data_IF_316425260847
#
_entry.id   IF_316425260847
#
_cell.length_a   1.000
_cell.length_b   1.000
_cell.length_c   1.000
_cell.angle_alpha   90.00
_cell.angle_beta   90.00
_cell.angle_gamma   90.00
#
_symmetry.space_group_name_H-M   'P 1'
#
loop_
_entity.id
_entity.type
_entity.pdbx_description
1 polymer ?
#
# COMPACT_ATOMS: atom_id res chain seq x y z
N UNK A 1 5.27 -18.30 33.21
CA UNK A 1 3.76 -18.20 32.74
C UNK A 1 3.68 -17.60 31.52
N UNK A 2 3.34 -18.34 30.77
CA UNK A 2 2.97 -17.59 29.30
C UNK A 2 1.77 -17.69 29.09
N UNK A 3 0.47 -16.18 29.58
CA UNK A 3 -0.52 -15.95 29.59
C UNK A 3 -0.85 -16.39 28.11
N UNK A 4 -1.74 -16.97 27.47
CA UNK A 4 -2.38 -17.21 26.53
C UNK A 4 -4.09 -15.72 26.33
N UNK A 5 -3.84 -14.74 26.22
CA UNK A 5 -5.01 -14.06 26.43
C UNK A 5 -6.18 -14.54 24.76
N UNK A 6 -7.11 -15.52 25.59
CA UNK A 6 -8.13 -16.25 24.33
C UNK A 6 -9.44 -14.77 24.83
N UNK A 7 -9.43 -13.76 23.67
CA UNK A 7 -10.43 -12.47 23.80
C UNK A 7 -11.00 -12.03 22.64
N UNK A 8 -11.95 -12.51 22.04
CA UNK A 8 -12.92 -11.57 21.07
C UNK A 8 -12.72 -12.60 20.03
N UNK A 9 -13.85 -12.78 19.29
CA UNK A 9 -13.54 -13.46 17.61
C UNK A 9 -13.27 -12.13 16.74
N UNK A 10 -12.07 -12.93 15.83
CA UNK A 10 -11.03 -12.40 14.92
C UNK A 10 -11.62 -11.50 14.08
N UNK A 11 -12.74 -10.39 14.41
CA UNK A 11 -13.19 -9.43 13.62
C UNK A 11 -12.10 -8.81 12.32
N UNK A 12 -12.43 -9.38 11.42
CA UNK A 12 -11.07 -8.71 10.59
C UNK A 12 -11.66 -7.70 9.37
N UNK A 13 -11.66 -6.15 9.31
CA UNK A 13 -11.94 -4.93 9.09
C UNK A 13 -10.97 -5.24 8.46
N UNK A 14 -11.48 -5.21 6.79
CA UNK A 14 -10.52 -4.81 5.29
C UNK A 14 -10.06 -3.32 5.27
N UNK A 15 -9.20 -3.00 4.61
CA UNK A 15 -8.70 -1.55 4.39
C UNK A 15 -9.45 -1.17 3.27
N UNK A 16 -9.90 0.29 3.47
CA UNK A 16 -9.60 1.03 2.21
C UNK A 16 -8.49 1.33 1.84
N UNK A 17 -8.47 0.89 0.09
CA UNK A 17 -7.06 1.41 -0.60
C UNK A 17 -6.94 2.46 -1.58
N UNK A 18 -6.43 3.71 -1.84
CA UNK A 18 -6.18 4.73 -1.73
C UNK A 18 -4.36 4.82 -2.60
N UNK A 19 -4.63 4.79 -4.00
CA UNK A 19 -3.06 6.02 -3.96
C UNK A 19 -3.77 7.57 -5.05
N UNK A 20 -1.89 7.80 -4.86
CA UNK A 20 -2.21 9.53 -4.82
C UNK A 20 -0.96 9.30 -6.05
N UNK A 21 -1.53 10.68 -6.85
CA UNK A 21 -0.25 10.88 -7.69
C UNK A 21 1.04 11.60 -7.76
N UNK A 22 2.11 11.53 -8.06
CA UNK A 22 3.02 12.40 -7.69
C UNK A 22 2.48 13.41 -7.65
N UNK A 23 3.45 14.63 -6.96
CA UNK A 23 3.52 15.89 -7.05
C UNK A 23 3.76 16.75 -8.20
N UNK A 24 3.46 17.87 -8.74
CA UNK A 24 4.04 18.36 -9.92
C UNK A 24 5.57 19.19 -9.20
N UNK A 25 5.37 19.75 -8.42
CA UNK A 25 6.70 20.08 -7.82
C UNK A 25 8.15 18.66 -7.87
N UNK A 26 7.96 17.63 -7.40
CA UNK A 26 8.69 16.79 -7.16
C UNK A 26 9.68 16.67 -8.98
N UNK A 27 8.15 16.54 -9.67
CA UNK A 27 8.47 16.00 -11.06
C UNK A 27 9.68 17.33 -11.21
N UNK A 28 8.79 18.39 -11.29
CA UNK A 28 9.94 19.51 -11.86
C UNK A 28 10.92 19.55 -11.44
N UNK A 29 11.49 19.39 -10.07
CA UNK A 29 12.34 20.07 -9.58
C UNK A 29 13.24 19.03 -9.87
N UNK A 30 13.13 17.70 -9.57
CA UNK A 30 14.22 16.53 -9.35
C UNK A 30 13.77 15.24 -10.04
N UNK A 31 13.04 15.88 -11.35
CA UNK A 31 12.88 14.49 -12.01
C UNK A 31 12.29 13.04 -12.05
N UNK A 32 12.01 13.07 -10.57
CA UNK A 32 10.98 11.73 -10.00
C UNK A 32 9.69 12.11 -9.67
N UNK A 33 9.14 10.97 -9.32
CA UNK A 33 7.65 10.47 -8.69
C UNK A 33 7.22 10.12 -8.34
N UNK A 34 6.84 10.46 -7.06
CA UNK A 34 6.39 9.25 -5.71
C UNK A 34 5.38 8.95 -5.85
N UNK A 35 4.51 8.02 -6.38
CA UNK A 35 3.51 7.15 -5.67
C UNK A 35 3.05 7.37 -4.26
N UNK A 36 2.09 7.24 -3.80
CA UNK A 36 1.78 7.33 -2.40
C UNK A 36 0.62 6.12 -2.45
N UNK A 37 0.87 4.98 -1.73
CA UNK A 37 -0.40 3.73 -1.38
C UNK A 37 -1.20 4.11 -0.14
N UNK A 38 -2.13 5.11 0.45
CA UNK A 38 -2.79 4.64 1.90
C UNK A 38 -3.43 3.61 1.90
N UNK A 39 -3.48 2.44 3.04
CA UNK A 39 -4.28 1.57 3.20
C UNK A 39 -5.14 1.95 5.18
N UNK A 40 -6.17 2.15 4.61
CA UNK A 40 -7.10 2.97 5.87
C UNK A 40 -7.83 2.33 6.79
N UNK A 41 -8.16 2.45 7.81
CA UNK A 41 -9.40 1.67 8.72
C UNK A 41 -9.62 0.20 8.72
N UNK A 42 -8.50 -0.19 8.42
CA UNK A 42 -7.96 -1.58 8.86
C UNK A 42 -8.03 -2.31 10.26
N UNK A 43 -8.22 -3.60 10.93
CA UNK A 43 -7.74 -4.21 11.97
C UNK A 43 -7.39 -5.56 11.42
N UNK A 44 -6.87 -6.44 12.28
CA UNK A 44 -5.86 -5.99 12.86
C UNK A 44 -4.58 -5.07 11.97
N UNK A 45 -3.77 -5.17 13.19
CA UNK A 45 -2.50 -4.34 12.62
C UNK A 45 -1.31 -5.14 11.64
N UNK A 46 -1.34 -6.35 10.97
CA UNK A 46 -0.89 -7.52 10.82
C UNK A 46 -1.38 -7.07 8.98
N UNK A 47 -0.96 -5.93 8.16
CA UNK A 47 -1.31 -5.64 6.78
C UNK A 47 0.17 -5.22 6.18
N UNK A 48 0.23 -5.91 4.53
CA UNK A 48 1.27 -5.24 4.13
C UNK A 48 0.75 -4.80 3.18
N UNK A 49 1.64 -3.82 2.18
CA UNK A 49 1.63 -2.87 1.22
C UNK A 49 2.41 -3.47 -0.05
N UNK A 50 2.07 -4.15 -0.97
CA UNK A 50 2.66 -4.61 -2.14
C UNK A 50 2.42 -3.66 -3.58
N UNK A 51 3.29 -3.52 -4.05
CA UNK A 51 3.50 -2.59 -5.42
C UNK A 51 3.47 -3.58 -6.62
N UNK A 52 2.94 -3.39 -7.67
CA UNK A 52 2.72 -3.92 -9.08
C UNK A 52 2.86 -2.99 -10.02
N UNK A 53 4.01 -3.12 -10.92
CA UNK A 53 3.80 -2.57 -12.19
C UNK A 53 3.81 -3.24 -13.21
N UNK A 54 2.55 -2.56 -13.87
CA UNK A 54 2.29 -3.69 -15.42
C UNK A 54 1.99 -4.93 -15.12
N UNK A 55 1.25 -5.23 -13.78
CA UNK A 55 1.37 -6.98 -13.61
C UNK A 55 2.32 -7.22 -12.30
N UNK A 56 3.48 -6.93 -13.07
CA UNK A 56 5.01 -7.56 -12.19
C UNK A 56 5.01 -6.97 -10.74
N UNK A 57 5.42 -7.78 -9.67
CA UNK A 57 5.86 -7.27 -8.29
C UNK A 57 7.08 -6.45 -8.48
N UNK A 58 6.76 -5.16 -7.37
CA UNK A 58 8.01 -4.18 -7.78
C UNK A 58 8.32 -3.43 -6.05
N UNK A 59 9.75 -3.79 -5.71
CA UNK A 59 10.54 -3.43 -4.29
C UNK A 59 11.41 -2.67 -4.70
N UNK A 60 11.88 -2.46 -5.92
CA UNK A 60 13.22 -1.27 -5.99
C UNK A 60 11.87 0.06 -5.66
N UNK A 61 12.49 1.06 -5.29
CA UNK A 61 12.01 2.53 -5.27
C UNK A 61 11.19 1.81 -4.47
N UNK A 62 10.22 1.28 -3.45
CA UNK A 62 9.29 0.73 -2.56
C UNK A 62 10.26 1.26 -0.96
N UNK A 63 9.51 2.23 -0.26
CA UNK A 63 9.63 2.15 0.91
C UNK A 63 8.34 2.26 1.65
N UNK A 64 7.81 1.50 3.06
CA UNK A 64 6.73 1.23 3.36
C UNK A 64 6.69 1.53 5.24
N UNK A 65 5.57 2.71 5.81
CA UNK A 65 6.65 2.90 6.70
C UNK A 65 6.50 1.52 7.45
N UNK A 66 7.47 1.26 8.70
CA UNK A 66 7.87 0.34 9.36
C UNK A 66 6.92 -0.10 10.27
N UNK A 67 5.55 0.75 10.95
CA UNK A 67 4.80 0.72 12.02
C UNK A 67 3.35 1.55 11.24
N UNK A 68 2.01 0.76 11.59
CA UNK A 68 0.90 1.21 11.08
C UNK A 68 0.44 2.25 12.65
N UNK A 69 0.16 3.14 12.30
CA UNK A 69 -0.72 4.43 12.93
C UNK A 69 -1.74 4.04 13.66
N UNK A 70 -2.62 3.92 15.15
CA UNK A 70 -3.70 3.61 15.35
C UNK A 70 -4.15 5.02 15.58
N UNK A 71 -5.70 4.74 14.85
CA UNK A 71 -6.22 5.86 14.55
C UNK A 71 -7.86 5.74 15.82
N UNK A 72 -7.22 5.08 17.01
CA UNK A 72 -8.56 5.10 17.94
C UNK A 72 -8.84 3.48 18.32
N UNK A 73 -9.15 2.49 16.81
CA UNK A 73 -10.13 1.99 16.84
C UNK A 73 -9.76 1.21 15.50
N UNK A 74 -9.44 1.63 13.98
CA UNK A 74 -8.82 0.78 13.25
C UNK A 74 -6.93 1.66 12.86
N UNK A 75 -6.33 0.66 11.99
CA UNK A 75 -5.18 1.31 11.80
C UNK A 75 -4.91 1.88 10.05
N UNK A 76 -3.87 2.68 10.18
CA UNK A 76 -2.99 2.79 8.63
C UNK A 76 -1.80 2.54 8.46
N UNK A 77 -1.81 2.72 7.21
CA UNK A 77 -0.45 1.89 6.96
C UNK A 77 0.00 2.45 5.67
N UNK A 78 1.52 3.32 5.40
CA UNK A 78 0.98 4.06 3.91
C UNK A 78 2.68 3.28 3.36
N UNK A 79 2.88 3.35 1.50
CA UNK A 79 3.72 2.72 1.66
C UNK A 79 3.80 3.85 -0.32
N UNK A 80 5.08 4.13 -0.37
CA UNK A 80 5.66 5.09 -1.36
C UNK A 80 6.60 3.99 -2.56
N UNK A 81 6.03 4.21 -3.25
CA UNK A 81 6.80 3.91 -4.72
C UNK A 81 7.46 5.06 -5.57
N UNK A 82 8.51 5.42 -5.39
CA UNK A 82 9.46 6.07 -5.65
C UNK A 82 9.98 5.67 -7.41
N UNK A 83 9.87 6.87 -8.66
CA UNK A 83 10.50 6.08 -10.14
C UNK A 83 10.53 7.26 -11.02
N UNK A 84 10.88 7.05 -11.80
CA UNK A 84 11.69 8.40 -12.88
C UNK A 84 10.41 8.82 -13.57
N UNK A 85 10.46 10.62 -13.34
CA UNK A 85 9.55 10.90 -14.33
C UNK A 85 8.47 10.45 -15.46
N UNK A 86 10.14 9.83 -16.14
CA UNK A 86 9.79 9.18 -17.58
C UNK A 86 9.15 7.86 -17.16
N UNK A 87 8.65 7.01 -16.37
CA UNK A 87 8.03 6.17 -16.31
C UNK A 87 6.39 6.50 -15.55
N UNK A 88 6.86 7.68 -14.89
CA UNK A 88 5.28 8.08 -14.64
C UNK A 88 4.46 8.69 -15.84
N UNK A 89 4.77 9.42 -16.89
CA UNK A 89 4.58 10.31 -17.90
C UNK A 89 4.41 8.99 -19.17
N UNK A 90 4.42 7.64 -19.06
CA UNK A 90 3.93 6.70 -19.43
C UNK A 90 2.46 6.38 -19.10
N UNK A 91 1.28 6.30 -20.47
CA UNK A 91 0.34 6.36 -19.81
C UNK A 91 -0.10 4.99 -19.90
N UNK A 92 0.79 3.75 -20.75
CA UNK A 92 0.48 2.60 -20.54
C UNK A 92 1.24 1.84 -19.48
N UNK A 93 1.64 2.96 -18.72
CA UNK A 93 2.03 2.04 -17.47
C UNK A 93 0.71 1.79 -16.06
N UNK A 94 0.76 0.77 -15.41
CA UNK A 94 -0.32 0.54 -14.57
C UNK A 94 0.40 0.40 -13.34
N UNK A 95 -0.33 1.24 -12.42
CA UNK A 95 0.33 1.46 -10.79
C UNK A 95 -0.30 0.95 -10.30
N UNK A 96 -0.10 -0.33 -9.35
CA UNK A 96 -1.54 -1.37 -8.63
C UNK A 96 -0.71 -1.38 -7.16
N UNK A 97 -1.29 -0.61 -5.79
CA UNK A 97 -1.15 -1.05 -4.69
C UNK A 97 -1.94 -2.21 -4.34
N UNK A 98 -1.09 -3.64 -3.76
CA UNK A 98 -2.13 -4.43 -3.18
C UNK A 98 -1.92 -4.29 -1.46
N UNK A 99 -3.06 -4.24 -1.02
CA UNK A 99 -3.32 -4.86 0.79
C UNK A 99 -3.15 -6.09 1.31
N UNK A 100 -2.26 -7.02 1.99
CA UNK A 100 -2.16 -7.99 1.90
C UNK A 100 -2.60 -8.08 3.50
N UNK A 101 -3.51 -9.25 4.14
CA UNK A 101 -3.12 -10.43 5.53
C UNK A 101 -2.33 -11.48 5.48
N UNK A 102 -2.24 -11.76 6.69
CA UNK A 102 -1.19 -12.67 7.05
C UNK A 102 -2.23 -13.32 7.89
N UNK A 103 -2.66 -14.28 8.05
CA UNK A 103 -3.65 -15.14 9.04
C UNK A 103 -3.17 -16.21 9.05
N UNK A 104 -2.22 -16.99 10.29
CA UNK A 104 -2.04 -18.25 10.65
C UNK A 104 -0.70 -18.41 9.74
N UNK A 105 0.36 -17.87 9.76
CA UNK A 105 1.15 -18.38 8.73
C UNK A 105 1.24 -18.74 6.99
N UNK A 106 -0.32 -18.99 6.94
CA UNK A 106 -0.64 -18.93 5.81
C UNK A 106 -1.22 -17.86 4.97
N UNK A 107 -0.65 -17.46 3.45
CA UNK A 107 -0.97 -16.12 2.87
C UNK A 107 -2.31 -16.57 2.63
N UNK A 108 -3.04 -16.98 3.35
CA UNK A 108 -5.13 -16.65 2.72
C UNK A 108 -5.16 -15.66 2.48
N UNK A 109 -5.27 -14.85 1.68
CA UNK A 109 -5.33 -13.45 0.70
C UNK A 109 -7.49 -13.21 1.03
N UNK A 110 -7.47 -13.17 2.37
CA UNK A 110 -8.52 -12.54 2.79
C UNK A 110 -8.72 -11.27 2.53
N UNK A 111 -9.63 -11.08 1.60
CA UNK A 111 -10.15 -9.98 0.66
C UNK A 111 -8.76 -9.22 0.10
N UNK A 112 -8.05 -9.02 -0.52
CA UNK A 112 -7.16 -7.94 -1.22
C UNK A 112 -7.64 -6.66 -1.65
N UNK A 113 -7.64 -5.95 -1.05
CA UNK A 113 -8.36 -4.65 -1.43
C UNK A 113 -7.02 -4.57 -2.36
N UNK A 114 -7.23 -3.78 -3.63
CA UNK A 114 -6.28 -3.33 -4.55
C UNK A 114 -6.97 -1.75 -5.21
N UNK A 115 -5.45 -0.98 -5.45
CA UNK A 115 -6.04 0.01 -6.36
C UNK A 115 -5.25 0.12 -7.35
N UNK A 116 -5.18 0.88 -8.61
CA UNK A 116 -4.68 0.98 -9.45
C UNK A 116 -5.03 2.42 -9.90
N UNK A 117 -3.99 3.10 -11.01
CA UNK A 117 -3.59 4.26 -11.43
C UNK A 117 -3.10 4.17 -12.59
N UNK A 118 -3.53 4.47 -13.35
CA UNK A 118 -2.08 4.80 -14.71
C UNK A 118 -1.00 5.92 -15.07
N UNK A 119 -0.26 5.79 -15.31
CA UNK A 119 0.22 6.72 -15.69
C UNK A 119 0.18 8.08 -16.56
N UNK A 120 0.33 9.35 -16.27
CA UNK A 120 -0.37 10.60 -16.69
C UNK A 120 0.39 10.65 -18.35
N UNK A 121 -0.70 11.48 -18.80
CA UNK A 121 -0.36 11.63 -20.22
C UNK A 121 0.90 13.09 -20.72
N UNK A 122 0.81 13.92 -19.47
CA UNK A 122 1.55 15.16 -19.22
C UNK A 122 0.44 16.34 -19.62
#
# INVERSE_FOLDING_TARGET
>A
TLLSVSGKNDEIIPPDVAIFSPSKQEIQEKNKATLVCLASGFYPDHLSLVWKVNGAERTEGVGTDEISTFNGSTYSLTSRLRISAQEWFNPSNRFECTAKYFKNETLESLESRHKFIYGDTG
#
